data_IF_931228239002
#
_entry.id   IF_931228239002
#
_cell.length_a   1.000
_cell.length_b   1.000
_cell.length_c   1.000
_cell.angle_alpha   90.00
_cell.angle_beta   90.00
_cell.angle_gamma   90.00
#
_symmetry.space_group_name_H-M   'P 1'
#
loop_
_entity.id
_entity.type
_entity.pdbx_description
1 polymer ?
#
# COMPACT_ATOMS: atom_id res chain seq x y z
N UNK A 1 10.15 34.05 -13.54
CA UNK A 1 9.90 32.96 -13.29
C UNK A 1 9.32 31.78 -13.91
N UNK A 2 10.27 30.69 -14.14
CA UNK A 2 9.68 29.87 -14.85
C UNK A 2 9.00 29.03 -13.44
N UNK A 3 7.49 28.67 -13.52
CA UNK A 3 6.56 27.72 -13.34
C UNK A 3 6.90 26.53 -13.15
N UNK A 4 7.52 25.76 -12.70
CA UNK A 4 8.43 24.33 -12.86
C UNK A 4 6.39 23.35 -12.37
N UNK A 5 6.06 23.05 -13.35
CA UNK A 5 4.49 22.64 -13.64
C UNK A 5 5.52 20.78 -13.33
N UNK A 6 5.84 20.67 -12.47
CA UNK A 6 6.59 18.98 -12.22
C UNK A 6 5.61 18.35 -11.21
N UNK A 7 4.24 17.97 -12.12
CA UNK A 7 3.45 17.38 -11.40
C UNK A 7 3.67 15.76 -12.41
N UNK A 8 4.27 14.90 -11.41
CA UNK A 8 4.38 13.47 -11.80
C UNK A 8 3.42 12.86 -11.66
N UNK A 9 2.68 12.18 -12.74
CA UNK A 9 1.88 11.57 -12.66
C UNK A 9 1.50 10.32 -11.77
N UNK A 10 0.71 10.77 -10.48
CA UNK A 10 0.43 9.99 -9.21
C UNK A 10 0.87 8.37 -9.36
N UNK A 11 0.65 7.82 -10.34
CA UNK A 11 0.11 6.57 -10.74
C UNK A 11 1.84 6.31 -11.15
N UNK A 12 2.61 6.93 -11.61
CA UNK A 12 3.99 6.91 -11.97
C UNK A 12 4.69 6.85 -11.07
N UNK A 13 4.83 8.10 -10.22
CA UNK A 13 5.54 7.94 -8.70
C UNK A 13 5.31 6.93 -7.85
N UNK A 14 4.28 6.47 -7.63
CA UNK A 14 3.33 5.15 -6.84
C UNK A 14 4.65 3.64 -7.10
N UNK A 15 4.69 3.62 -8.51
CA UNK A 15 4.90 2.73 -9.66
C UNK A 15 5.94 2.90 -9.30
N UNK A 16 7.53 3.57 -9.15
CA UNK A 16 8.23 3.63 -9.06
C UNK A 16 8.99 3.50 -7.78
N UNK A 17 8.34 3.83 -6.48
CA UNK A 17 8.48 3.94 -5.42
C UNK A 17 8.22 2.40 -5.26
N UNK A 18 6.72 1.67 -5.34
CA UNK A 18 6.34 0.29 -5.08
C UNK A 18 7.97 -0.61 -5.84
N UNK A 19 8.30 -0.26 -6.68
CA UNK A 19 9.30 -1.41 -7.82
C UNK A 19 10.43 -0.94 -7.09
N UNK A 20 11.01 -0.05 -6.44
CA UNK A 20 12.09 -0.09 -5.14
C UNK A 20 12.20 -0.54 -3.82
N UNK A 21 10.64 -0.39 -3.62
CA UNK A 21 10.44 -0.87 -2.32
C UNK A 21 10.75 -2.76 -2.43
N UNK A 22 10.06 -3.25 -3.31
CA UNK A 22 10.21 -4.83 -4.25
C UNK A 22 11.32 -4.93 -4.20
N UNK A 23 12.05 -4.38 -4.90
CA UNK A 23 13.76 -4.87 -5.27
C UNK A 23 13.94 -5.08 -3.81
N UNK A 24 14.20 -4.19 -2.86
CA UNK A 24 14.94 -3.86 -1.83
C UNK A 24 14.42 -5.27 -0.19
N UNK A 25 13.12 -5.74 -0.69
CA UNK A 25 12.42 -6.26 0.71
C UNK A 25 11.82 -8.11 -0.04
N UNK A 26 12.52 -8.17 -1.21
CA UNK A 26 12.10 -9.26 -1.48
C UNK A 26 13.03 -10.53 -0.50
N UNK A 27 14.30 -10.51 0.00
CA UNK A 27 14.78 -10.66 0.95
C UNK A 27 14.89 -10.79 2.18
N UNK A 28 13.82 -9.86 2.86
CA UNK A 28 13.48 -9.90 4.20
C UNK A 28 12.25 -10.12 4.40
N UNK A 29 12.60 -10.96 6.05
CA UNK A 29 11.05 -11.59 6.48
C UNK A 29 10.52 -10.67 7.93
N UNK A 30 11.20 -9.89 8.14
CA UNK A 30 10.67 -8.69 8.92
C UNK A 30 10.04 -7.68 8.71
N UNK A 31 8.87 -8.07 9.03
CA UNK A 31 7.78 -6.88 8.48
C UNK A 31 8.01 -5.02 9.28
N UNK A 32 8.61 -5.53 10.57
CA UNK A 32 9.19 -3.92 11.00
C UNK A 32 10.33 -3.38 9.65
N UNK A 33 11.01 -4.07 9.83
CA UNK A 33 12.08 -3.95 8.88
C UNK A 33 11.71 -3.87 7.25
N UNK A 34 10.64 -4.11 6.64
CA UNK A 34 9.93 -4.13 5.55
C UNK A 34 9.45 -2.58 5.59
N UNK A 35 8.44 -2.26 6.55
CA UNK A 35 7.83 -0.79 6.67
C UNK A 35 8.41 0.43 6.76
N UNK A 36 10.14 0.10 7.13
CA UNK A 36 10.81 0.96 7.49
C UNK A 36 11.66 1.57 5.94
N UNK A 37 11.55 0.94 4.76
CA UNK A 37 12.32 0.78 3.77
C UNK A 37 11.51 1.93 2.91
N UNK A 38 12.95 3.15 2.93
CA UNK A 38 12.40 5.02 2.60
C UNK A 38 11.25 4.92 1.24
N UNK A 39 11.23 4.17 0.10
CA UNK A 39 10.44 4.00 -0.43
C UNK A 39 9.09 3.60 -0.01
N UNK A 40 8.79 2.91 0.90
CA UNK A 40 7.32 2.46 1.46
C UNK A 40 7.08 3.74 2.22
N UNK A 41 7.73 4.30 3.05
CA UNK A 41 7.38 5.50 3.79
C UNK A 41 6.82 6.75 2.70
N UNK A 42 7.70 6.65 1.95
CA UNK A 42 7.27 7.81 0.57
C UNK A 42 5.90 7.06 0.08
N UNK A 43 5.96 6.13 -0.07
CA UNK A 43 4.56 5.70 -0.31
C UNK A 43 3.21 6.40 0.56
N UNK A 44 3.46 5.75 2.26
CA UNK A 44 2.80 6.24 3.17
C UNK A 44 2.73 7.75 2.99
N UNK A 45 3.31 8.38 2.47
CA UNK A 45 3.37 9.86 2.85
C UNK A 45 3.39 10.29 1.37
N UNK A 46 2.51 9.78 0.31
CA UNK A 46 1.42 10.30 -0.63
C UNK A 46 0.04 9.90 -0.09
N UNK A 47 -0.19 9.64 1.05
CA UNK A 47 -1.28 9.89 1.66
C UNK A 47 -2.29 9.18 1.04
N UNK A 48 -3.78 9.45 1.13
CA UNK A 48 -5.47 8.68 1.31
C UNK A 48 -5.19 9.15 -0.94
N UNK A 49 -5.28 9.64 -1.96
CA UNK A 49 -5.01 9.30 -2.93
C UNK A 49 -4.36 8.12 -3.91
N UNK A 50 -3.48 7.60 -2.77
CA UNK A 50 -2.48 6.24 -3.48
C UNK A 50 -3.47 5.37 -2.64
N UNK A 51 -4.54 5.24 -1.70
CA UNK A 51 -5.05 4.13 -1.23
C UNK A 51 -5.48 2.83 -2.67
N UNK A 52 -6.76 3.13 -3.43
CA UNK A 52 -6.52 2.73 -4.61
C UNK A 52 -5.94 1.98 -5.46
N UNK A 53 -4.76 2.59 -5.31
CA UNK A 53 -3.17 2.18 -6.39
C UNK A 53 -2.67 0.65 -5.37
N UNK A 54 -2.88 1.34 -3.91
CA UNK A 54 -2.23 0.05 -2.98
C UNK A 54 -3.22 -1.14 -3.05
N UNK A 55 -4.79 -1.71 -2.94
CA UNK A 55 -4.95 -1.95 -2.85
C UNK A 55 -5.46 -2.65 -4.32
N UNK A 56 -5.04 -2.24 -5.12
CA UNK A 56 -5.13 -2.75 -6.90
C UNK A 56 -3.65 -3.46 -6.57
N UNK A 57 -2.35 -3.05 -6.03
CA UNK A 57 -1.59 -4.00 -5.74
C UNK A 57 -1.61 -5.20 -5.05
N UNK A 58 -2.58 -5.02 -4.26
CA UNK A 58 -2.72 -6.25 -2.89
C UNK A 58 -3.18 -7.34 -3.92
N UNK A 59 -4.51 -6.70 -5.18
CA UNK A 59 -5.33 -8.03 -5.30
C UNK A 59 -4.21 -8.45 -6.16
N UNK A 60 -3.26 -7.78 -6.85
CA UNK A 60 -2.36 -8.79 -7.68
C UNK A 60 -1.00 -9.83 -7.35
N UNK A 61 -0.85 -9.27 -5.96
CA UNK A 61 -0.29 -10.08 -5.37
C UNK A 61 -0.82 -10.27 -3.59
N UNK A 62 -0.49 -11.14 -2.75
CA UNK A 62 -0.59 -10.71 -1.38
C UNK A 62 1.17 -10.44 -0.86
N UNK A 63 1.34 -8.87 -0.55
CA UNK A 63 2.60 -8.51 0.10
C UNK A 63 1.93 -7.82 1.35
N UNK A 64 3.45 -6.72 1.59
CA UNK A 64 3.31 -6.30 2.94
C UNK A 64 2.67 -5.35 2.81
N UNK A 65 1.27 -4.86 2.24
CA UNK A 65 0.65 -3.64 1.96
C UNK A 65 -0.29 -3.10 3.00
N UNK A 66 -0.51 -3.74 4.21
CA UNK A 66 -1.28 -3.86 5.15
C UNK A 66 -1.12 -2.50 6.72
N UNK A 67 0.09 -2.21 6.69
CA UNK A 67 0.89 -0.91 7.59
C UNK A 67 0.80 0.31 6.78
N UNK A 68 1.30 0.11 5.17
CA UNK A 68 0.92 1.47 4.58
C UNK A 68 -0.98 2.04 4.63
N UNK A 69 -1.56 0.85 4.52
CA UNK A 69 -3.14 1.33 4.61
C UNK A 69 -3.74 1.67 5.82
N UNK A 70 -3.41 0.74 7.14
CA UNK A 70 -3.78 1.42 7.91
C UNK A 70 -3.36 2.33 8.67
N UNK A 71 -1.82 2.89 8.32
CA UNK A 71 -1.07 4.18 8.57
C UNK A 71 -2.09 5.11 8.01
N UNK A 72 -2.13 5.06 6.16
CA UNK A 72 -3.28 6.06 5.65
C UNK A 72 -4.20 6.03 5.92
N UNK A 73 -5.32 5.23 6.07
CA UNK A 73 -6.49 5.25 6.19
C UNK A 73 -6.93 5.36 7.46
N UNK A 74 -6.51 5.36 8.68
CA UNK A 74 -6.44 5.01 10.24
C UNK A 74 -7.56 3.84 10.47
N UNK A 75 -7.50 2.82 9.55
CA UNK A 75 -8.88 1.90 9.72
C UNK A 75 -8.21 0.49 9.27
N UNK A 76 -8.65 -0.43 10.44
CA UNK A 76 -8.07 -1.87 10.39
C UNK A 76 -9.02 -3.24 10.43
N UNK A 77 -9.88 -3.32 9.31
CA UNK A 77 -10.46 -4.68 8.49
C UNK A 77 -10.45 -5.94 9.15
N UNK A 78 -9.12 -6.05 9.51
CA UNK A 78 -8.96 -7.30 9.45
C UNK A 78 -9.35 -8.03 11.52
N UNK A 79 -10.04 -8.89 11.16
CA UNK A 79 -10.37 -9.50 12.86
C UNK A 79 -9.16 -9.84 13.42
N UNK A 80 -9.23 -9.84 14.99
CA UNK A 80 -8.39 -10.23 15.28
C UNK A 80 -7.98 -11.75 15.43
N UNK A 81 -8.78 -12.31 15.15
CA UNK A 81 -8.68 -14.12 15.13
C UNK A 81 -8.03 -14.62 13.62
N UNK A 82 -7.75 -13.30 12.42
CA UNK A 82 -7.03 -13.66 10.95
C UNK A 82 -5.70 -12.90 11.19
N UNK A 83 -5.59 -12.42 12.69
CA UNK A 83 -3.98 -11.87 12.72
C UNK A 83 -3.13 -12.61 12.40
N UNK A 84 -2.39 -12.25 11.76
CA UNK A 84 -1.01 -12.87 11.12
C UNK A 84 -1.45 -13.84 9.93
N UNK A 85 -2.46 -14.26 9.27
CA UNK A 85 -2.89 -14.48 7.92
C UNK A 85 -3.05 -13.77 7.05
N UNK A 86 -1.96 -13.49 6.37
CA UNK A 86 -1.80 -12.80 5.12
C UNK A 86 -2.97 -12.73 3.77
N UNK A 87 -3.68 -13.92 4.16
CA UNK A 87 -4.14 -14.21 2.81
C UNK A 87 -5.79 -13.11 3.37
N UNK A 88 -6.01 -13.66 4.67
CA UNK A 88 -7.47 -13.25 5.25
C UNK A 88 -6.83 -11.41 5.45
N UNK A 89 -6.09 -11.16 5.97
CA UNK A 89 -5.76 -9.71 6.14
C UNK A 89 -5.92 -9.50 5.23
N UNK A 90 -5.64 -9.72 3.63
CA UNK A 90 -5.70 -8.96 2.05
C UNK A 90 -7.37 -9.21 1.42
N UNK A 91 -8.08 -10.34 2.23
CA UNK A 91 -9.37 -10.31 2.10
C UNK A 91 -9.84 -9.42 2.92
N UNK A 92 -9.93 -9.20 3.65
CA UNK A 92 -10.68 -7.91 5.03
C UNK A 92 -10.32 -6.40 4.01
N UNK A 93 -8.84 -6.43 3.60
CA UNK A 93 -8.37 -4.68 3.17
C UNK A 93 -9.08 -4.74 1.83
N UNK A 94 -9.35 -5.67 0.58
CA UNK A 94 -10.02 -6.27 -0.55
C UNK A 94 -11.22 -5.70 -0.92
N UNK A 95 -11.83 -6.32 0.53
CA UNK A 95 -13.44 -6.06 0.76
C UNK A 95 -13.79 -4.76 1.30
N UNK A 96 -12.72 -4.27 2.58
CA UNK A 96 -13.30 -2.96 2.71
C UNK A 96 -13.45 -1.88 1.91
N UNK A 97 -12.17 -1.74 0.96
CA UNK A 97 -11.98 -0.88 -0.28
C UNK A 97 -13.01 -1.10 -1.40
N UNK A 98 -13.47 -2.26 -1.65
CA UNK A 98 -14.92 -2.83 -1.87
C UNK A 98 -16.17 -1.42 -1.68
N UNK A 99 -16.72 -2.06 -0.68
CA UNK A 99 -17.36 -1.20 0.02
C UNK A 99 -17.07 0.12 0.34
N UNK A 100 -16.03 0.94 0.47
CA UNK A 100 -15.79 2.24 0.04
C UNK A 100 -15.41 2.73 -0.92
N UNK A 101 -15.96 1.67 -2.49
CA UNK A 101 -15.98 2.54 -3.81
C UNK A 101 -14.51 2.80 -4.13
N UNK A 102 -13.19 2.26 -3.22
CA UNK A 102 -11.95 2.46 -3.90
C UNK A 102 -11.40 1.30 -4.87
N UNK A 103 -12.15 0.62 -5.21
CA UNK A 103 -11.72 -0.68 -6.59
C UNK A 103 -13.07 -0.89 -6.61
N UNK A 104 -12.69 -1.74 -8.03
CA UNK A 104 -14.34 -2.21 -8.54
C UNK A 104 -14.80 -3.43 -7.37
N UNK A 105 -15.99 -3.55 -7.74
CA UNK A 105 -16.22 -4.76 -7.17
C UNK A 105 -15.80 -6.48 -7.71
#
# INVERSE_FOLDING_TARGET
>A
MSTIDVAEPLHGRFQALRDDWKSKTRHLSNTAQIALVFSYQQIIGMGPKVVPLILRELEKETDHWFWALEAITGENPVKEDDAGDMRASARAWLEWGRRNGLIGK
#
